data_IF_806742637998
#
_entry.id   IF_806742637998
#
_cell.length_a   1.000
_cell.length_b   1.000
_cell.length_c   1.000
_cell.angle_alpha   90.00
_cell.angle_beta   90.00
_cell.angle_gamma   90.00
#
_symmetry.space_group_name_H-M   'P 1'
#
loop_
_entity.id
_entity.type
_entity.pdbx_description
1 polymer ?
#
# COMPACT_ATOMS: atom_id res chain seq x y z
N UNK A 1 18.84 2.66 0.46
CA UNK A 1 17.91 2.11 1.48
C UNK A 1 16.99 2.20 1.71
N UNK A 2 15.84 2.36 1.10
CA UNK A 2 14.43 2.66 1.81
C UNK A 2 14.13 1.99 3.12
N UNK A 3 13.29 2.49 3.72
CA UNK A 3 12.37 2.29 5.04
C UNK A 3 11.68 0.68 4.66
N UNK A 4 11.46 0.28 3.03
CA UNK A 4 11.33 -0.48 3.20
C UNK A 4 11.78 -2.19 3.03
N UNK A 5 13.28 -1.57 3.71
CA UNK A 5 13.89 -3.12 3.36
C UNK A 5 14.11 -3.90 4.60
N UNK A 6 13.71 -3.37 5.81
CA UNK A 6 13.40 -3.85 6.89
C UNK A 6 12.13 -4.67 6.93
N UNK A 7 11.16 -4.20 6.07
CA UNK A 7 9.83 -5.56 6.27
C UNK A 7 9.66 -6.07 4.77
N UNK A 8 10.70 -6.11 3.88
CA UNK A 8 10.86 -6.53 2.26
C UNK A 8 10.09 -7.62 2.33
N UNK A 9 10.07 -8.63 2.56
CA UNK A 9 9.68 -10.34 2.32
C UNK A 9 8.15 -9.89 2.70
N UNK A 10 7.64 -9.50 4.24
CA UNK A 10 6.26 -9.07 3.81
C UNK A 10 5.68 -8.59 3.16
N UNK A 11 5.97 -7.31 2.67
CA UNK A 11 5.40 -6.49 1.66
C UNK A 11 5.69 -6.87 0.31
N UNK A 12 6.15 -7.87 -0.31
CA UNK A 12 6.41 -8.92 -1.24
C UNK A 12 5.63 -9.79 -1.29
N UNK A 13 5.37 -10.80 -0.39
CA UNK A 13 3.94 -11.29 0.19
C UNK A 13 3.00 -10.54 -0.09
N UNK A 14 2.44 -9.90 0.31
CA UNK A 14 1.75 -8.73 0.26
C UNK A 14 1.51 -8.21 -1.07
N UNK A 15 2.35 -7.79 -1.89
CA UNK A 15 2.10 -7.61 -3.08
C UNK A 15 2.11 -8.86 -4.18
N UNK A 16 2.25 -10.05 -3.97
CA UNK A 16 2.11 -11.67 -4.89
C UNK A 16 0.70 -12.01 -3.89
N UNK A 17 0.40 -11.90 -3.19
CA UNK A 17 -1.14 -11.46 -3.10
C UNK A 17 -1.86 -10.87 -3.82
N UNK A 18 -1.62 -9.72 -3.91
CA UNK A 18 -2.46 -8.67 -4.53
C UNK A 18 -2.48 -8.94 -6.44
N UNK A 19 -1.07 -9.27 -6.48
CA UNK A 19 -1.19 -10.31 -8.23
C UNK A 19 -2.19 -10.87 -8.23
N UNK A 20 -2.02 -11.84 -7.52
CA UNK A 20 -3.11 -13.50 -7.25
C UNK A 20 -4.42 -12.77 -7.91
N UNK A 21 -4.82 -11.66 -6.71
CA UNK A 21 -6.29 -11.52 -7.10
C UNK A 21 -6.34 -10.66 -8.35
N UNK A 22 -5.24 -9.80 -8.76
CA UNK A 22 -5.76 -9.08 -10.26
C UNK A 22 -6.11 -9.70 -10.99
N UNK A 23 -5.14 -11.22 -11.26
CA UNK A 23 -5.01 -12.13 -12.33
C UNK A 23 -6.61 -13.06 -11.98
N UNK A 24 -7.00 -12.95 -10.60
CA UNK A 24 -8.35 -13.82 -10.19
C UNK A 24 -9.43 -12.91 -10.60
N UNK A 25 -9.21 -11.33 -10.79
CA UNK A 25 -10.31 -10.21 -11.50
C UNK A 25 -10.27 -10.63 -12.92
N UNK A 26 -9.13 -10.30 -13.64
CA UNK A 26 -9.20 -10.39 -14.92
C UNK A 26 -9.52 -11.82 -15.74
N UNK A 27 -9.41 -13.31 -14.95
CA UNK A 27 -9.89 -14.61 -15.51
C UNK A 27 -11.56 -14.23 -15.24
N UNK A 28 -12.17 -13.46 -13.90
CA UNK A 28 -13.37 -13.30 -14.19
C UNK A 28 -14.21 -12.44 -15.11
N UNK A 29 -13.20 -11.55 -15.53
CA UNK A 29 -13.68 -10.58 -16.64
C UNK A 29 -13.87 -11.36 -17.80
N UNK A 30 -12.56 -11.90 -17.96
CA UNK A 30 -12.67 -12.66 -19.53
C UNK A 30 -14.00 -14.09 -19.60
N UNK A 31 -14.13 -14.72 -18.18
CA UNK A 31 -15.34 -15.59 -18.31
C UNK A 31 -16.51 -15.26 -18.61
N UNK A 32 -16.71 -14.01 -18.56
CA UNK A 32 -18.26 -13.44 -18.27
C UNK A 32 -18.85 -13.58 -16.87
N UNK A 33 -18.23 -13.76 -15.82
CA UNK A 33 -18.49 -13.69 -14.54
C UNK A 33 -19.73 -12.59 -14.50
N UNK A 34 -20.94 -12.51 -13.59
CA UNK A 34 -21.99 -11.40 -13.16
C UNK A 34 -20.94 -10.43 -12.95
N UNK A 35 -21.81 -9.33 -12.82
CA UNK A 35 -21.62 -7.99 -12.51
C UNK A 35 -21.21 -7.98 -11.15
N UNK A 36 -22.17 -8.21 -9.73
CA UNK A 36 -21.63 -8.62 -8.79
C UNK A 36 -20.76 -9.06 -8.28
N UNK A 37 -20.05 -10.42 -8.97
CA UNK A 37 -18.98 -11.16 -8.55
C UNK A 37 -17.77 -10.32 -9.13
N UNK A 38 -18.08 -9.83 -10.36
CA UNK A 38 -17.02 -8.74 -10.76
C UNK A 38 -16.05 -7.50 -9.89
N UNK A 39 -17.51 -6.67 -9.20
CA UNK A 39 -17.62 -6.02 -8.53
C UNK A 39 -17.07 -6.78 -6.75
N UNK A 40 -17.17 -7.65 -6.11
CA UNK A 40 -16.75 -8.55 -5.40
C UNK A 40 -15.04 -8.24 -5.56
N UNK A 41 -14.30 -8.60 -6.43
CA UNK A 41 -12.88 -9.45 -7.14
C UNK A 41 -12.59 -7.44 -7.41
N UNK A 42 -12.82 -6.30 -7.57
CA UNK A 42 -12.16 -5.34 -7.88
C UNK A 42 -12.38 -4.40 -5.57
N UNK A 43 -12.90 -5.34 -5.41
CA UNK A 43 -13.45 -4.55 -3.42
C UNK A 43 -11.99 -5.41 -3.33
N UNK A 44 -11.87 -6.78 -3.43
CA UNK A 44 -10.93 -7.31 -2.58
C UNK A 44 -9.27 -6.53 -3.10
N UNK A 45 -9.45 -6.48 -4.27
CA UNK A 45 -8.23 -6.06 -4.89
C UNK A 45 -7.77 -4.23 -4.36
N UNK A 46 -8.97 -3.75 -4.39
CA UNK A 46 -8.85 -2.44 -3.53
C UNK A 46 -8.25 -2.30 -2.19
N UNK A 47 -9.39 -3.39 -1.42
CA UNK A 47 -8.69 -3.23 0.30
C UNK A 47 -7.20 -3.98 0.49
N UNK A 48 -7.17 -4.88 -0.61
CA UNK A 48 -5.35 -5.08 -0.29
C UNK A 48 -4.32 -4.23 -0.83
N UNK A 49 -4.84 -3.42 -1.81
CA UNK A 49 -3.69 -2.30 -2.12
C UNK A 49 -4.36 -1.29 -1.01
N UNK A 50 -5.09 -1.35 -0.19
CA UNK A 50 -5.47 -0.11 0.66
C UNK A 50 -4.55 -0.52 1.80
N UNK A 51 -4.10 -1.76 2.22
CA UNK A 51 -3.78 -2.57 3.57
C UNK A 51 -2.23 -2.31 3.10
N UNK A 52 -1.74 -2.94 1.75
CA UNK A 52 -0.33 -2.47 1.43
C UNK A 52 0.39 -0.97 1.93
N UNK A 53 -1.02 -0.25 1.64
CA UNK A 53 -0.46 1.30 1.56
C UNK A 53 -0.16 1.87 2.86
N UNK A 54 -1.29 1.58 3.85
CA UNK A 54 -1.25 1.83 5.39
C UNK A 54 0.46 1.08 5.91
N UNK A 55 0.68 -0.17 5.49
CA UNK A 55 1.69 -0.76 5.96
C UNK A 55 2.86 0.17 5.66
N UNK A 56 3.46 0.34 3.95
CA UNK A 56 4.19 1.22 3.66
C UNK A 56 4.38 2.82 4.27
N UNK A 57 2.61 3.18 5.10
CA UNK A 57 2.77 4.89 5.39
C UNK A 57 3.53 4.88 6.44
N UNK A 58 3.07 3.63 7.52
CA UNK A 58 3.41 3.05 8.88
C UNK A 58 4.88 2.85 9.13
N UNK A 59 5.73 2.35 7.65
CA UNK A 59 7.07 2.37 8.13
C UNK A 59 7.49 3.36 8.03
N UNK A 60 7.36 4.52 6.95
CA UNK A 60 7.88 5.88 6.45
C UNK A 60 7.50 6.41 8.01
N UNK A 61 6.52 6.44 8.49
CA UNK A 61 6.41 7.54 9.86
C UNK A 61 7.32 6.93 10.55
N UNK A 62 7.76 5.28 10.53
CA UNK A 62 8.68 5.09 11.97
C UNK A 62 10.09 5.63 11.74
N UNK A 63 10.24 5.27 10.34
CA UNK A 63 11.65 5.29 9.85
C UNK A 63 12.05 6.90 9.88
N UNK A 64 10.97 7.58 9.39
CA UNK A 64 11.37 9.06 9.01
C UNK A 64 10.87 9.86 9.47
N UNK A 65 10.35 9.83 10.65
CA UNK A 65 9.45 11.03 11.58
C UNK A 65 9.78 10.49 12.72
N UNK A 66 9.28 9.45 13.37
CA UNK A 66 9.45 9.00 14.68
C UNK A 66 11.23 8.38 15.37
N UNK A 67 11.76 8.16 13.89
CA UNK A 67 13.19 7.72 14.40
C UNK A 67 13.93 8.99 15.23
N UNK A 68 14.55 8.27 16.50
CA UNK A 68 15.42 9.29 17.45
C UNK A 68 16.57 9.71 16.81
N UNK A 69 17.16 9.31 15.61
CA UNK A 69 18.15 9.61 15.26
C UNK A 69 18.09 10.92 14.17
N UNK A 70 17.07 11.01 13.78
CA UNK A 70 16.37 12.45 12.56
C UNK A 70 16.84 13.23 12.67
N UNK A 71 17.56 14.16 11.88
CA UNK A 71 17.84 15.51 12.26
C UNK A 71 16.34 16.42 11.82
N UNK A 72 16.11 17.53 12.65
CA UNK A 72 14.82 18.22 12.66
C UNK A 72 14.29 18.45 11.24
N UNK A 73 15.14 18.63 10.23
CA UNK A 73 14.94 19.28 8.43
C UNK A 73 14.40 17.78 8.16
N UNK A 74 15.47 16.48 8.32
CA UNK A 74 14.73 15.47 7.70
C UNK A 74 13.22 15.07 8.17
N UNK A 75 13.11 15.06 9.89
CA UNK A 75 12.12 14.74 9.87
C UNK A 75 10.74 15.43 9.54
N UNK A 76 11.05 17.07 9.50
CA UNK A 76 9.92 17.71 8.76
C UNK A 76 9.41 17.04 7.60
N UNK A 77 10.70 16.87 6.72
CA UNK A 77 10.24 16.24 5.07
C UNK A 77 9.92 15.12 5.33
N UNK A 78 10.44 14.05 6.09
CA UNK A 78 9.57 12.62 6.35
C UNK A 78 7.73 12.89 6.86
N UNK A 79 7.89 14.12 7.86
CA UNK A 79 6.14 14.15 7.76
C UNK A 79 5.44 14.73 7.03
N UNK A 80 5.75 15.73 5.70
CA UNK A 80 5.65 15.99 4.97
C UNK A 80 4.80 15.20 3.71
N UNK A 81 6.28 14.29 3.45
CA UNK A 81 5.80 13.44 2.37
C UNK A 81 4.66 12.43 3.04
N UNK A 82 4.18 12.15 4.16
CA UNK A 82 2.80 11.79 4.66
C UNK A 82 1.68 12.56 4.29
N UNK A 83 1.75 13.79 4.84
CA UNK A 83 0.97 14.70 4.75
C UNK A 83 0.85 14.74 3.21
N UNK A 84 1.61 14.90 2.38
CA UNK A 84 1.28 15.23 0.78
C UNK A 84 0.26 14.06 0.48
N UNK A 85 0.51 12.65 1.03
CA UNK A 85 0.11 11.63 0.58
C UNK A 85 -1.48 11.15 0.57
N UNK A 86 -1.48 11.81 2.67
CA UNK A 86 -2.99 11.61 2.71
C UNK A 86 -3.58 13.01 2.32
N UNK A 87 -3.21 13.86 1.77
CA UNK A 87 -3.92 14.85 1.11
C UNK A 87 -4.18 14.36 0.03
N UNK A 88 -3.90 13.89 -0.84
CA UNK A 88 -3.92 13.27 -2.50
C UNK A 88 -4.61 11.91 -2.45
N UNK A 89 -4.91 11.06 -1.55
CA UNK A 89 -5.05 9.75 -2.06
C UNK A 89 -6.13 9.67 -0.69
N UNK A 90 -6.38 10.30 0.31
CA UNK A 90 -7.11 9.81 1.21
C UNK A 90 -8.22 10.59 1.48
N UNK A 91 -8.85 11.08 0.23
CA UNK A 91 -9.90 12.64 0.81
C UNK A 91 -11.35 11.76 0.94
#
# INVERSE_FOLDING_TARGET
>A
MGHTAHNKTKLLNRVKRIRGQVEGLERGLDEGRDCGEVLQLIAAVRGAVNGLMAEVIEEHLREHVASPDLASDERARGADDIAGILRTYLK
#
